data_IF_785749762876
#
_entry.id   IF_785749762876
#
_cell.length_a   1.000
_cell.length_b   1.000
_cell.length_c   1.000
_cell.angle_alpha   90.00
_cell.angle_beta   90.00
_cell.angle_gamma   90.00
#
_symmetry.space_group_name_H-M   'P 1'
#
loop_
_entity.id
_entity.type
_entity.pdbx_description
1 polymer ?
#
# COMPACT_ATOMS: atom_id res chain seq x y z
N UNK A 1 -2.81 -8.52 -0.74
CA UNK A 1 -2.09 -9.02 -1.68
C UNK A 1 -2.42 -10.75 -1.79
N UNK A 2 -2.35 -11.12 -3.18
CA UNK A 2 -2.24 -12.52 -4.02
C UNK A 2 -0.87 -12.65 -4.80
N UNK A 3 -0.37 -13.41 -4.78
CA UNK A 3 0.68 -14.32 -5.40
C UNK A 3 0.22 -15.13 -6.12
N UNK A 4 -0.27 -15.40 -7.47
CA UNK A 4 -0.58 -17.00 -8.28
C UNK A 4 1.30 -17.06 -8.36
N UNK A 5 1.81 -18.14 -7.97
CA UNK A 5 2.81 -18.65 -8.65
C UNK A 5 2.87 -18.98 -10.32
N UNK A 6 3.52 -19.27 -11.52
CA UNK A 6 3.31 -19.78 -12.59
C UNK A 6 4.48 -20.74 -12.79
N UNK A 7 5.46 -20.45 -12.38
CA UNK A 7 6.74 -21.52 -11.83
C UNK A 7 7.18 -22.12 -10.74
N UNK A 8 7.63 -22.77 -10.21
CA UNK A 8 8.22 -23.41 -8.75
C UNK A 8 9.42 -22.11 -8.74
N UNK A 9 9.18 -21.95 -7.66
CA UNK A 9 9.43 -20.79 -6.33
C UNK A 9 10.21 -21.38 -5.33
N UNK A 10 11.80 -22.02 -5.32
CA UNK A 10 12.54 -22.52 -4.54
C UNK A 10 13.43 -21.80 -3.92
N UNK A 11 14.42 -21.49 -2.82
CA UNK A 11 15.01 -20.36 -1.99
C UNK A 11 15.71 -20.06 -2.90
N UNK A 12 16.57 -20.60 -3.57
CA UNK A 12 17.54 -20.00 -4.55
C UNK A 12 16.83 -19.05 -6.12
N UNK A 13 15.97 -20.06 -6.07
CA UNK A 13 15.30 -18.77 -7.21
C UNK A 13 14.80 -17.54 -7.12
N UNK A 14 14.97 -16.72 -5.45
CA UNK A 14 14.89 -16.12 -5.19
C UNK A 14 12.84 -15.58 -4.45
N UNK A 15 12.80 -16.84 -3.51
CA UNK A 15 11.48 -16.94 -3.28
C UNK A 15 11.06 -15.41 -2.71
N UNK A 16 9.59 -15.83 -2.27
CA UNK A 16 9.25 -14.56 -1.45
C UNK A 16 9.91 -14.55 0.35
N UNK A 17 9.95 -13.50 0.78
CA UNK A 17 10.37 -13.50 2.19
C UNK A 17 9.54 -12.36 2.81
N UNK A 18 9.02 -12.34 3.92
CA UNK A 18 8.36 -11.70 4.81
C UNK A 18 8.60 -11.60 6.30
N UNK A 19 8.52 -10.13 6.81
CA UNK A 19 8.51 -10.52 8.00
C UNK A 19 7.15 -10.83 9.17
N UNK A 20 7.56 -11.63 9.75
CA UNK A 20 6.27 -12.39 10.31
C UNK A 20 5.71 -11.17 11.28
N UNK A 21 4.23 -10.82 11.01
CA UNK A 21 3.67 -9.95 12.54
C UNK A 21 3.44 -8.42 11.97
N UNK A 22 4.83 -8.15 10.70
CA UNK A 22 5.15 -6.92 10.56
C UNK A 22 3.65 -5.72 9.88
N UNK A 23 2.62 -6.76 9.36
CA UNK A 23 1.43 -6.16 8.42
C UNK A 23 0.59 -5.13 9.85
N UNK A 24 1.12 -5.59 11.39
CA UNK A 24 0.30 -4.91 12.40
C UNK A 24 0.88 -3.98 12.87
N UNK A 25 1.64 -3.43 11.99
CA UNK A 25 2.82 -2.13 12.41
C UNK A 25 2.06 -0.57 11.82
N UNK A 26 1.12 -1.09 10.99
CA UNK A 26 0.41 0.13 10.30
C UNK A 26 1.21 0.60 8.87
N UNK A 27 0.87 1.83 8.48
CA UNK A 27 1.70 1.93 7.06
C UNK A 27 2.99 2.72 7.72
N UNK A 28 3.99 2.46 6.74
CA UNK A 28 5.55 2.56 6.58
C UNK A 28 5.92 3.45 6.29
N UNK A 29 6.70 4.61 6.25
CA UNK A 29 7.26 5.52 5.53
C UNK A 29 7.92 4.51 4.13
N UNK A 30 8.30 4.96 3.21
CA UNK A 30 9.29 4.70 1.95
C UNK A 30 9.88 5.63 1.90
N UNK A 31 11.54 5.69 1.42
CA UNK A 31 12.27 6.00 0.58
C UNK A 31 11.91 6.61 -0.26
N UNK A 32 11.67 7.89 -0.84
CA UNK A 32 11.12 8.37 -2.11
C UNK A 32 12.48 8.86 -2.88
N UNK A 33 12.48 9.22 -4.50
CA UNK A 33 13.69 9.55 -4.77
C UNK A 33 13.51 9.43 -6.47
N UNK A 34 13.91 10.66 -7.22
CA UNK A 34 13.82 10.59 -8.87
C UNK A 34 14.65 9.00 -9.53
N UNK A 35 16.14 8.78 -8.71
CA UNK A 35 16.25 7.69 -9.27
C UNK A 35 16.44 6.62 -8.93
N UNK A 36 15.16 5.88 -7.69
CA UNK A 36 15.30 4.89 -6.93
C UNK A 36 13.50 4.80 -7.33
N UNK A 37 12.88 3.43 -7.15
CA UNK A 37 11.85 2.55 -6.96
C UNK A 37 11.28 3.42 -5.39
N UNK A 38 9.82 3.25 -5.06
CA UNK A 38 9.60 3.46 -3.44
C UNK A 38 10.51 2.57 -2.91
N UNK A 39 11.15 2.28 -1.80
CA UNK A 39 11.86 1.36 -1.07
C UNK A 39 11.68 1.59 0.29
N UNK A 40 11.60 0.60 1.56
CA UNK A 40 11.75 0.86 3.06
C UNK A 40 12.89 1.17 3.12
N UNK A 41 13.09 2.19 4.26
CA UNK A 41 14.58 2.48 4.72
C UNK A 41 15.48 1.28 4.73
N UNK A 42 16.70 0.82 3.83
CA UNK A 42 17.44 -0.04 4.24
C UNK A 42 18.16 -0.31 5.67
N UNK A 43 18.60 1.25 5.84
CA UNK A 43 19.65 1.05 7.54
C UNK A 43 18.49 0.12 8.77
N UNK A 44 17.40 0.22 8.19
CA UNK A 44 16.57 -0.27 9.43
C UNK A 44 15.62 -1.66 8.74
N UNK A 45 15.47 -2.20 7.45
CA UNK A 45 14.44 -3.35 6.86
C UNK A 45 15.29 -3.81 5.95
N UNK A 46 16.59 -3.61 6.06
CA UNK A 46 17.86 -4.23 5.23
C UNK A 46 17.70 -6.01 5.76
N UNK A 47 17.75 -7.29 4.80
CA UNK A 47 17.38 -8.23 4.95
C UNK A 47 18.18 -8.74 6.13
N UNK A 48 19.43 -8.09 6.56
CA UNK A 48 20.65 -8.71 7.22
C UNK A 48 20.14 -7.86 8.55
N UNK A 49 19.33 -7.25 8.33
CA UNK A 49 18.96 -6.54 9.79
C UNK A 49 17.65 -6.62 10.73
N UNK A 50 16.78 -7.45 9.98
CA UNK A 50 15.16 -7.86 10.20
C UNK A 50 15.03 -9.14 9.94
N UNK A 51 14.91 -10.40 11.13
CA UNK A 51 14.52 -11.24 11.02
C UNK A 51 13.49 -12.03 10.04
N UNK A 52 13.80 -12.84 8.86
CA UNK A 52 12.83 -13.06 7.93
C UNK A 52 12.37 -14.57 7.78
N UNK A 53 11.09 -14.73 6.88
CA UNK A 53 10.99 -16.36 6.76
C UNK A 53 10.82 -15.85 5.34
N UNK A 54 11.48 -17.13 4.86
CA UNK A 54 11.56 -17.05 3.19
C UNK A 54 10.04 -18.24 3.15
N UNK A 55 9.50 -18.53 1.90
CA UNK A 55 8.20 -18.76 1.75
C UNK A 55 8.52 -19.37 0.24
N UNK A 56 8.77 -20.43 -0.01
CA UNK A 56 9.45 -21.53 -1.33
C UNK A 56 7.83 -21.77 -1.85
N UNK A 57 7.45 -21.59 -2.71
CA UNK A 57 5.87 -22.44 -3.75
C UNK A 57 6.28 -22.98 -4.71
N UNK A 58 5.42 -23.91 -5.07
CA UNK A 58 5.57 -24.36 -6.51
C UNK A 58 4.45 -23.49 -7.39
N UNK A 59 4.60 -24.18 -8.85
CA UNK A 59 3.75 -23.81 -9.28
C UNK A 59 2.18 -23.82 -9.22
N UNK A 60 1.38 -23.21 -9.50
CA UNK A 60 -0.10 -22.86 -9.23
C UNK A 60 -0.21 -22.92 -7.34
N UNK A 61 0.83 -22.35 -6.90
CA UNK A 61 0.18 -22.37 -5.30
C UNK A 61 -0.21 -21.14 -5.52
N UNK A 62 -1.04 -20.69 -4.24
CA UNK A 62 -2.00 -19.08 -4.26
C UNK A 62 -1.04 -18.70 -2.91
N UNK A 63 -0.40 -17.70 -2.79
CA UNK A 63 -0.04 -17.12 -1.63
C UNK A 63 -0.56 -15.68 -1.05
N UNK A 64 -1.17 -15.63 -0.13
CA UNK A 64 -2.19 -14.33 0.82
C UNK A 64 -1.24 -13.42 1.59
N UNK A 65 -1.16 -12.36 1.70
CA UNK A 65 -0.41 -11.08 2.44
C UNK A 65 -1.19 -10.23 2.61
N UNK A 66 -1.09 -9.61 4.04
CA UNK A 66 -1.58 -8.36 3.83
C UNK A 66 -0.62 -7.31 2.93
N UNK A 67 -1.59 -6.24 2.46
CA UNK A 67 -0.83 -5.17 1.98
C UNK A 67 0.55 -4.78 2.64
N UNK A 68 0.06 -4.52 3.85
CA UNK A 68 0.99 -3.70 4.74
C UNK A 68 2.34 -5.00 5.45
N UNK A 69 2.13 -5.68 4.87
CA UNK A 69 3.46 -6.97 5.56
C UNK A 69 4.48 -6.33 5.07
N UNK A 70 5.84 -6.15 5.44
CA UNK A 70 7.00 -6.18 4.69
C UNK A 70 7.64 -6.99 3.92
N UNK A 71 7.81 -7.15 2.80
CA UNK A 71 8.30 -8.17 1.90
C UNK A 71 8.82 -8.04 0.70
N UNK A 72 10.10 -8.95 0.04
CA UNK A 72 11.08 -8.64 -0.67
C UNK A 72 10.97 -10.23 -1.39
N UNK A 73 11.52 -10.75 -2.55
CA UNK A 73 12.27 -11.04 -3.53
C UNK A 73 13.64 -11.22 -3.22
N UNK A 74 14.06 -12.21 -2.69
CA UNK A 74 15.74 -12.28 -3.26
C UNK A 74 16.20 -12.41 -4.43
N UNK A 75 17.54 -12.61 -4.95
CA UNK A 75 17.90 -12.37 -5.96
C UNK A 75 17.97 -13.89 -6.56
N UNK A 76 17.39 -13.93 -8.14
CA UNK A 76 17.08 -15.23 -8.55
C UNK A 76 18.98 -15.94 -8.65
N UNK A 77 18.83 -16.85 -8.01
CA UNK A 77 20.63 -17.65 -8.58
C UNK A 77 20.89 -18.83 -9.53
N UNK A 78 19.62 -19.05 -10.09
CA UNK A 78 19.36 -20.04 -11.36
C UNK A 78 19.41 -19.55 -12.39
N UNK A 79 19.42 -20.65 -13.66
CA UNK A 79 19.33 -20.00 -14.81
C UNK A 79 17.64 -20.23 -14.99
N UNK A 80 16.59 -19.79 -14.64
CA UNK A 80 15.57 -20.40 -14.50
C UNK A 80 14.66 -19.25 -14.43
N UNK A 81 13.26 -18.85 -15.17
CA UNK A 81 12.57 -18.20 -14.79
C UNK A 81 11.40 -17.85 -13.59
N UNK A 82 11.71 -16.73 -12.80
CA UNK A 82 10.39 -17.38 -11.82
C UNK A 82 9.26 -16.29 -11.96
N UNK A 83 7.97 -16.99 -12.01
CA UNK A 83 7.17 -16.11 -12.88
C UNK A 83 6.21 -16.12 -12.12
N UNK A 84 5.60 -15.14 -11.61
CA UNK A 84 4.10 -15.17 -10.63
C UNK A 84 3.00 -13.77 -11.19
N UNK A 85 1.77 -13.70 -10.85
CA UNK A 85 1.10 -12.82 -11.32
C UNK A 85 0.40 -12.38 -9.37
N UNK A 86 0.60 -11.09 -9.70
CA UNK A 86 -0.28 -10.48 -8.55
C UNK A 86 -1.67 -9.93 -8.66
N UNK A 87 -2.41 -9.65 -7.57
CA UNK A 87 -3.40 -9.26 -7.67
C UNK A 87 -3.80 -8.85 -6.36
N UNK A 88 -3.83 -7.40 -6.95
CA UNK A 88 -4.09 -6.26 -5.49
C UNK A 88 -5.68 -6.31 -5.15
N UNK A 89 -6.49 -6.74 -3.78
CA UNK A 89 -7.22 -6.18 -3.61
C UNK A 89 -7.26 -5.19 -2.50
N UNK A 90 -8.52 -3.90 -2.62
CA UNK A 90 -8.73 -3.38 -1.95
C UNK A 90 -10.02 -3.24 -1.68
N UNK A 91 -10.25 -2.72 -0.56
CA UNK A 91 -12.09 -1.99 -0.06
C UNK A 91 -12.36 -0.90 -0.91
N UNK A 92 -13.53 -1.27 -1.43
CA UNK A 92 -13.69 -0.05 -2.32
C UNK A 92 -13.80 1.48 -1.73
N UNK A 93 -13.70 1.76 -0.34
CA UNK A 93 -13.52 2.81 -0.34
C UNK A 93 -11.89 3.24 0.61
N UNK A 94 -11.02 2.66 -0.50
CA UNK A 94 -9.83 2.68 -0.57
C UNK A 94 -9.30 3.51 -1.57
N UNK A 95 -9.11 4.74 -1.24
CA UNK A 95 -8.59 5.79 -2.35
C UNK A 95 -7.01 6.12 -2.47
N UNK A 96 -6.24 5.61 -3.77
CA UNK A 96 -4.67 6.07 -3.98
C UNK A 96 -4.89 7.41 -4.00
N UNK A 97 -3.27 8.14 -2.65
CA UNK A 97 -2.82 8.78 -2.67
C UNK A 97 -2.06 9.50 -4.07
N UNK A 98 -2.57 10.79 -4.44
CA UNK A 98 -1.74 11.11 -5.62
C UNK A 98 -2.66 11.28 -7.16
N UNK A 99 -3.53 10.54 -7.29
CA UNK A 99 -4.42 10.21 -8.41
C UNK A 99 -5.73 11.02 -8.31
N UNK A 100 -6.27 11.44 -9.59
CA UNK A 100 -7.45 12.19 -9.50
C UNK A 100 -8.92 11.74 -8.54
N UNK A 101 -9.50 12.63 -7.93
CA UNK A 101 -10.44 11.88 -7.26
C UNK A 101 -11.70 11.54 -8.84
N UNK A 102 -11.90 11.70 -9.46
CA UNK A 102 -12.69 11.73 -10.36
C UNK A 102 -12.41 10.77 -11.53
N UNK A 103 -11.14 10.57 -11.90
CA UNK A 103 -10.47 9.07 -12.39
C UNK A 103 -9.33 8.40 -11.63
N UNK A 104 -9.42 7.42 -11.57
CA UNK A 104 -8.47 6.33 -10.88
C UNK A 104 -7.57 6.32 -11.66
N UNK A 105 -7.13 6.89 -13.14
CA UNK A 105 -6.28 6.64 -13.99
C UNK A 105 -5.45 7.45 -14.16
N UNK A 106 -5.85 9.01 -13.77
CA UNK A 106 -5.28 10.12 -13.76
C UNK A 106 -4.62 10.30 -12.54
N UNK A 107 -3.91 10.45 -12.67
CA UNK A 107 -2.37 11.38 -11.90
C UNK A 107 -2.92 12.99 -11.56
N UNK A 108 -3.57 13.36 -10.21
CA UNK A 108 -4.07 14.61 -10.26
C UNK A 108 -3.15 15.29 -9.26
N UNK A 109 -2.00 16.14 -9.81
CA UNK A 109 -0.91 16.88 -9.05
C UNK A 109 -1.59 17.36 -7.71
N UNK A 110 -2.55 17.92 -7.80
CA UNK A 110 -3.24 18.55 -6.46
C UNK A 110 -3.91 17.30 -5.33
N UNK A 111 -4.24 16.02 -6.00
CA UNK A 111 -4.21 15.21 -4.78
C UNK A 111 -3.47 14.52 -4.46
N UNK A 112 -2.22 15.18 -4.46
CA UNK A 112 -0.36 14.09 -3.67
C UNK A 112 -0.93 14.78 -2.47
N UNK A 113 -0.96 14.13 -1.28
CA UNK A 113 -0.38 14.66 -0.02
C UNK A 113 1.14 15.77 -0.20
N UNK A 114 0.70 17.05 0.33
CA UNK A 114 1.89 17.99 0.66
C UNK A 114 3.19 17.04 1.03
N UNK A 115 3.89 16.87 -0.59
CA UNK A 115 5.44 16.27 -0.72
C UNK A 115 6.20 15.56 0.01
N UNK A 116 5.84 15.89 1.62
CA UNK A 116 6.28 15.68 2.47
C UNK A 116 5.82 13.99 3.26
N UNK A 117 5.29 13.23 2.92
CA UNK A 117 4.59 11.96 3.17
C UNK A 117 5.14 11.08 2.13
N UNK A 118 6.11 10.35 2.74
CA UNK A 118 6.71 9.36 2.14
C UNK A 118 5.73 7.76 2.32
N UNK A 119 5.25 7.87 2.84
CA UNK A 119 3.82 6.87 3.09
C UNK A 119 2.96 6.61 1.64
N UNK A 120 3.19 5.46 0.78
CA UNK A 120 2.99 5.22 -0.53
C UNK A 120 1.94 5.06 -0.43
N UNK A 121 0.93 4.38 0.93
CA UNK A 121 -0.68 4.31 0.55
C UNK A 121 -0.98 4.70 2.54
N UNK A 122 -1.28 6.05 2.47
CA UNK A 122 -2.17 6.60 3.64
C UNK A 122 -3.94 6.30 3.16
N UNK A 123 -4.48 6.33 4.39
CA UNK A 123 -5.63 6.68 4.90
C UNK A 123 -7.07 6.13 3.80
N UNK A 124 -7.95 5.79 4.85
CA UNK A 124 -9.42 5.69 4.90
C UNK A 124 -9.90 7.46 5.25
N UNK A 125 -10.62 7.66 3.91
CA UNK A 125 -11.90 8.81 3.79
C UNK A 125 -13.02 8.51 4.59
N UNK A 126 -13.47 9.14 5.84
CA UNK A 126 -14.73 9.29 6.53
C UNK A 126 -15.75 9.12 5.66
N UNK A 127 -17.35 8.11 5.70
CA UNK A 127 -18.11 7.85 4.67
C UNK A 127 -18.59 9.31 4.45
N UNK A 128 -19.02 10.08 3.23
CA UNK A 128 -19.40 10.98 2.34
C UNK A 128 -21.05 11.38 3.50
N UNK A 129 -21.54 10.30 4.03
CA UNK A 129 -22.74 10.63 5.03
C UNK A 129 -21.93 11.15 6.10
N UNK A 130 -21.26 10.94 6.53
CA UNK A 130 -20.99 12.24 7.83
C UNK A 130 -21.04 13.52 7.67
N UNK A 131 -20.27 13.74 6.17
CA UNK A 131 -20.19 15.47 5.97
C UNK A 131 -21.20 15.92 5.76
N UNK A 132 -22.30 15.51 5.71
CA UNK A 132 -23.79 16.46 5.64
C UNK A 132 -23.90 16.68 6.87
N UNK A 133 -23.90 16.11 8.03
CA UNK A 133 -24.62 16.01 9.31
C UNK A 133 -23.87 17.02 10.14
N UNK A 134 -22.30 17.40 9.63
CA UNK A 134 -21.93 18.34 10.59
C UNK A 134 -22.07 19.74 9.48
N UNK A 135 -22.70 19.70 8.21
CA UNK A 135 -22.55 20.98 7.12
C UNK A 135 -24.30 22.14 7.61
N UNK A 136 -24.62 21.12 8.54
CA UNK A 136 -26.51 21.55 9.34
C UNK A 136 -26.38 22.51 10.14
N UNK A 137 -25.53 22.96 10.76
CA UNK A 137 -25.73 23.69 12.50
C UNK A 137 -25.01 24.99 12.27
N UNK A 138 -25.58 25.47 11.99
CA UNK A 138 -25.94 27.10 12.26
C UNK A 138 -26.72 28.05 11.32
N UNK A 139 -27.64 28.11 11.20
CA UNK A 139 -29.04 28.83 10.68
C UNK A 139 -29.17 29.81 12.12
N UNK A 140 -28.44 31.22 12.39
CA UNK A 140 -29.14 32.37 13.28
C UNK A 140 -30.32 33.01 12.79
N UNK A 141 -31.09 32.54 13.58
CA UNK A 141 -32.42 32.89 12.90
C UNK A 141 -32.37 34.98 13.77
N UNK A 142 -32.40 35.66 12.60
CA UNK A 142 -32.25 36.99 12.48
C UNK A 142 -33.80 37.24 12.78
N UNK A 143 -34.56 37.61 13.92
CA UNK A 143 -35.66 38.17 14.02
C UNK A 143 -36.10 39.74 13.93
N UNK A 144 -37.35 39.71 13.17
CA UNK A 144 -37.37 41.46 12.67
C UNK A 144 -37.97 42.46 13.65
N UNK A 145 -36.72 43.23 13.32
CA UNK A 145 -37.04 44.84 14.24
C UNK A 145 -38.54 45.46 14.08
N UNK A 146 -39.26 45.36 15.06
CA UNK A 146 -40.01 46.54 14.90
C UNK A 146 -40.08 47.97 14.92
N UNK A 147 -40.44 48.70 14.05
CA UNK A 147 -40.93 49.96 14.38
C UNK A 147 -41.38 50.12 13.00
#
# INVERSE_FOLDING_TARGET
DCLLHLDDAPIDSGALQVVRGSHENGPLEHVLGPDTAPHLPPDVYHPDKVETVTIPAKAGDVIFFSYLTIHWSDCNRTDEWRKAVRFGYHHTDLRPIGRAEDNPHRIDPDNVLDRNSNTVVVGFRPNRLETRQLASGSVQANEPKAS
#
